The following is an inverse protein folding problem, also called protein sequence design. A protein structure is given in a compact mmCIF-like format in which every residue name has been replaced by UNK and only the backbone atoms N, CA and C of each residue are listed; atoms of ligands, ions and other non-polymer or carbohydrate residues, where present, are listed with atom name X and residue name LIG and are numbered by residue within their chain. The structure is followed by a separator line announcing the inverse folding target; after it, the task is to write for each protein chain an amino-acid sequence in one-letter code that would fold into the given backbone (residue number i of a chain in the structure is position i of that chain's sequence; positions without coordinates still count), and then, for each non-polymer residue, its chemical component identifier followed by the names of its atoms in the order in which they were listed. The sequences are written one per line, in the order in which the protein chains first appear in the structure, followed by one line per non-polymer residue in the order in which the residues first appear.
data_IF_460102889966
#
_entry.id   IF_460102889966
#
_cell.length_a   1.000
_cell.length_b   1.000
_cell.length_c   1.000
_cell.angle_alpha   90.00
_cell.angle_beta   90.00
_cell.angle_gamma   90.00
#
_symmetry.space_group_name_H-M   'P 1'
#
loop_
_entity.id
_entity.type
_entity.pdbx_description
1 polymer ?
#
# COMPACT_ATOMS: atom_id res chain seq x y z
N UNK A 1 -7.25 18.12 -36.27
CA UNK A 1 -6.15 18.49 -35.64
C UNK A 1 -6.37 20.07 -34.28
N UNK A 2 -7.53 20.09 -34.46
CA UNK A 2 -8.00 20.87 -32.61
C UNK A 2 -7.83 20.18 -31.59
N UNK A 3 -8.32 18.78 -31.82
CA UNK A 3 -8.72 17.77 -30.62
C UNK A 3 -7.09 17.31 -30.16
N UNK A 4 -6.26 17.10 -31.02
CA UNK A 4 -4.76 16.65 -30.71
C UNK A 4 -4.48 18.08 -30.38
N UNK A 5 -4.47 19.29 -30.61
CA UNK A 5 -3.56 20.08 -29.60
C UNK A 5 -4.21 20.54 -28.52
N UNK A 6 -5.62 20.55 -28.29
CA UNK A 6 -6.22 20.39 -26.92
C UNK A 6 -5.47 19.40 -26.18
N UNK A 7 -5.39 18.18 -26.32
CA UNK A 7 -4.89 17.31 -25.78
C UNK A 7 -3.44 17.37 -24.89
N UNK A 8 -2.71 17.52 -26.07
CA UNK A 8 -1.06 18.18 -25.64
C UNK A 8 -0.83 19.26 -24.57
N UNK A 9 -1.61 20.05 -25.08
CA UNK A 9 -2.03 21.41 -24.53
C UNK A 9 -2.54 21.20 -22.64
N UNK A 10 -3.33 20.27 -22.49
CA UNK A 10 -3.46 19.89 -21.37
C UNK A 10 -2.49 19.05 -20.13
N UNK A 11 -2.00 17.85 -21.12
CA UNK A 11 -0.77 17.13 -21.07
C UNK A 11 0.48 17.96 -19.89
N UNK A 12 0.91 18.98 -21.04
CA UNK A 12 2.08 19.75 -21.29
C UNK A 12 1.59 21.02 -19.64
N UNK A 13 -0.01 21.15 -18.98
CA UNK A 13 -0.30 22.13 -18.03
C UNK A 13 -0.23 20.87 -16.74
N UNK A 14 -0.47 19.66 -17.08
CA UNK A 14 -0.50 18.99 -16.26
C UNK A 14 1.03 18.73 -15.67
N UNK A 15 2.38 18.74 -16.45
CA UNK A 15 3.66 18.32 -16.16
C UNK A 15 4.14 19.64 -15.55
N UNK A 16 3.46 20.56 -15.48
CA UNK A 16 4.11 21.90 -14.53
C UNK A 16 3.60 21.42 -13.56
N UNK A 17 4.66 21.00 -12.49
CA UNK A 17 4.45 20.31 -11.36
C UNK A 17 4.13 21.85 -10.42
N UNK A 18 2.61 21.43 -9.97
CA UNK A 18 2.10 22.53 -9.51
C UNK A 18 2.58 22.37 -7.87
N UNK A 19 3.23 23.81 -7.28
CA UNK A 19 3.63 23.83 -6.16
C UNK A 19 2.85 22.96 -5.12
N UNK A 20 1.81 22.43 -4.90
CA UNK A 20 1.07 21.93 -4.22
C UNK A 20 1.64 20.81 -4.00
N UNK A 21 2.08 19.97 -5.03
CA UNK A 21 2.56 18.78 -5.38
C UNK A 21 3.80 18.94 -5.18
N UNK A 22 4.70 19.44 -4.96
CA UNK A 22 6.20 19.90 -4.56
C UNK A 22 6.23 19.73 -2.94
N UNK A 23 5.43 21.03 -2.35
CA UNK A 23 5.09 20.58 -1.21
C UNK A 23 4.38 19.81 -0.35
N UNK A 24 3.59 18.94 -0.97
CA UNK A 24 2.99 17.67 -0.44
C UNK A 24 4.55 16.72 0.04
N UNK A 25 4.98 16.52 -1.30
CA UNK A 25 6.14 15.38 -1.30
C UNK A 25 7.24 15.40 -0.45
N UNK A 26 7.51 17.06 -0.01
CA UNK A 26 8.72 17.43 0.77
C UNK A 26 8.12 16.86 2.77
N UNK A 27 6.96 17.22 2.69
CA UNK A 27 5.77 16.77 3.74
C UNK A 27 5.70 15.31 3.93
N UNK A 28 5.72 14.90 2.98
CA UNK A 28 5.76 13.21 3.19
C UNK A 28 7.33 12.36 3.58
N UNK A 29 7.87 13.39 2.43
CA UNK A 29 9.75 13.08 3.09
C UNK A 29 10.00 13.64 4.25
N UNK A 30 10.06 14.73 4.70
CA UNK A 30 9.60 14.96 6.19
C UNK A 30 9.28 13.95 7.06
N UNK A 31 8.11 13.75 7.21
CA UNK A 31 7.63 12.69 8.22
C UNK A 31 7.59 11.19 8.07
N UNK A 32 8.35 10.74 6.71
CA UNK A 32 8.95 9.08 6.77
C UNK A 32 10.57 9.84 7.24
N UNK A 33 10.96 11.01 7.52
CA UNK A 33 12.24 10.72 8.16
C UNK A 33 12.07 10.89 9.47
N UNK A 34 10.96 11.44 10.20
CA UNK A 34 10.43 11.60 11.50
C UNK A 34 10.58 10.61 11.55
N UNK A 35 9.46 9.71 11.07
CA UNK A 35 9.11 8.37 11.32
C UNK A 35 10.30 7.77 11.90
N UNK A 36 11.27 7.56 11.13
CA UNK A 36 12.15 6.60 10.87
C UNK A 36 13.45 7.20 12.21
N UNK A 37 13.61 8.42 12.07
CA UNK A 37 14.16 9.25 13.59
C UNK A 37 13.70 9.01 14.82
N UNK A 38 12.43 8.89 15.02
CA UNK A 38 11.69 8.69 16.04
C UNK A 38 11.47 6.98 16.15
N UNK A 39 11.29 6.20 15.92
CA UNK A 39 10.98 4.58 15.84
C UNK A 39 12.44 3.67 15.98
N UNK A 40 13.24 4.25 15.20
CA UNK A 40 14.12 3.77 14.65
C UNK A 40 14.00 2.37 13.39
N UNK A 41 12.76 2.53 12.65
CA UNK A 41 12.29 1.58 11.78
C UNK A 41 12.00 2.50 10.53
N UNK A 42 11.99 2.18 9.38
CA UNK A 42 11.66 3.05 8.45
C UNK A 42 10.39 2.80 8.11
N UNK A 43 10.07 3.61 7.35
CA UNK A 43 8.39 3.69 7.03
C UNK A 43 7.90 1.81 6.32
N UNK A 44 6.85 1.31 6.67
CA UNK A 44 6.29 0.15 5.94
C UNK A 44 4.90 -0.36 6.67
N UNK A 45 4.15 -0.39 6.19
CA UNK A 45 2.64 -1.42 6.07
C UNK A 45 2.72 -2.84 6.10
N UNK A 46 3.16 -3.40 5.33
CA UNK A 46 3.12 -4.77 5.37
C UNK A 46 2.94 -5.50 6.43
N UNK A 47 3.57 -5.25 7.86
CA UNK A 47 3.91 -5.91 8.77
C UNK A 47 2.67 -5.84 9.59
N UNK A 48 1.68 -4.60 9.76
CA UNK A 48 0.82 -4.60 10.28
C UNK A 48 -0.52 -4.96 10.20
N UNK A 49 -0.52 -4.98 9.05
CA UNK A 49 -1.78 -6.32 8.57
C UNK A 49 -1.68 -7.63 8.36
N UNK A 50 -0.12 -7.97 9.05
CA UNK A 50 0.22 -9.31 8.70
C UNK A 50 -0.19 -9.60 10.64
N UNK A 51 0.17 -8.09 11.19
CA UNK A 51 0.25 -9.12 12.87
C UNK A 51 -1.34 -8.48 12.59
N UNK A 52 -2.15 -8.03 12.19
CA UNK A 52 -3.87 -7.55 12.41
C UNK A 52 -4.43 -9.57 12.38
N UNK A 53 -4.10 -9.74 11.13
CA UNK A 53 -4.27 -11.22 10.43
C UNK A 53 -4.27 -12.20 11.40
N UNK A 54 -2.47 -12.05 11.55
CA UNK A 54 -2.32 -13.12 12.77
C UNK A 54 -2.51 -13.15 14.68
N UNK A 55 -3.04 -12.07 15.00
CA UNK A 55 -4.31 -11.65 16.14
C UNK A 55 -5.30 -12.40 15.83
N UNK A 56 -6.18 -12.02 14.50
CA UNK A 56 -7.77 -12.44 14.56
C UNK A 56 -7.41 -14.22 13.92
N UNK A 57 -6.93 -14.86 13.31
CA UNK A 57 -6.44 -16.00 13.40
C UNK A 57 -6.17 -16.50 14.75
N UNK A 58 -5.55 -16.26 15.89
CA UNK A 58 -4.84 -16.26 16.97
C UNK A 58 -6.54 -16.26 17.64
N UNK A 59 -7.40 -15.05 17.29
CA UNK A 59 -8.53 -15.75 18.63
C UNK A 59 -9.48 -16.46 17.58
N UNK A 60 -9.41 -16.89 16.23
CA UNK A 60 -10.27 -17.84 16.39
C UNK A 60 -9.67 -19.38 16.32
N UNK A 61 -8.53 -19.07 17.34
CA UNK A 61 -8.17 -20.63 17.74
C UNK A 61 -7.71 -21.42 16.67
N UNK A 62 -6.59 -20.48 15.73
CA UNK A 62 -5.78 -20.83 15.13
C UNK A 62 -3.84 -21.20 15.31
N UNK A 63 -3.49 -22.21 15.94
CA UNK A 63 -2.39 -21.92 16.80
C UNK A 63 -0.97 -21.13 16.12
N UNK A 64 -1.13 -19.81 15.61
CA UNK A 64 -0.56 -18.68 14.95
C UNK A 64 1.01 -19.24 15.53
N UNK A 65 1.56 -19.40 16.51
CA UNK A 65 2.58 -19.09 17.56
C UNK A 65 3.35 -20.27 17.10
N UNK A 66 2.67 -21.45 16.38
CA UNK A 66 3.78 -22.51 15.95
C UNK A 66 4.24 -22.44 14.48
N UNK A 67 3.73 -21.29 13.75
CA UNK A 67 4.33 -20.92 12.61
C UNK A 67 5.72 -20.03 13.01
N UNK A 68 7.01 -21.18 12.16
CA UNK A 68 8.67 -20.22 12.58
C UNK A 68 8.18 -18.63 12.07
N UNK A 69 7.50 -18.19 11.61
CA UNK A 69 7.69 -16.76 11.48
C UNK A 69 7.40 -15.54 12.54
N UNK A 70 6.18 -16.54 13.32
CA UNK A 70 5.98 -16.45 14.98
C UNK A 70 7.02 -16.48 16.13
N UNK A 71 7.93 -17.87 15.44
CA UNK A 71 8.59 -17.74 16.49
C UNK A 71 10.15 -16.76 16.63
N UNK A 72 10.46 -15.85 15.85
CA UNK A 72 11.34 -14.70 15.28
C UNK A 72 10.82 -13.79 16.50
N UNK A 73 12.12 -13.03 17.13
CA UNK A 73 11.93 -12.33 18.36
C UNK A 73 11.26 -11.12 18.19
N UNK A 74 11.04 -10.72 16.98
CA UNK A 74 10.71 -9.22 17.07
C UNK A 74 9.18 -9.68 16.59
N UNK A 75 8.53 -10.72 15.43
CA UNK A 75 6.70 -10.86 15.12
C UNK A 75 6.36 -11.17 16.80
N UNK A 76 7.39 -12.31 17.44
CA UNK A 76 6.49 -12.82 18.58
C UNK A 76 6.52 -11.89 19.48
N UNK A 77 7.31 -10.74 19.91
CA UNK A 77 6.73 -9.47 20.89
C UNK A 77 5.67 -8.98 20.04
N UNK A 78 5.49 -8.55 19.10
CA UNK A 78 4.70 -7.82 18.59
C UNK A 78 3.15 -8.94 18.43
N UNK A 79 2.61 -10.19 18.52
CA UNK A 79 1.81 -10.71 18.53
C UNK A 79 1.19 -10.46 20.21
N UNK A 80 2.55 -10.58 21.46
CA UNK A 80 1.63 -10.64 22.96
C UNK A 80 1.45 -8.98 22.70
N UNK A 81 1.97 -8.28 22.36
CA UNK A 81 1.85 -6.76 22.63
C UNK A 81 0.32 -6.13 22.40
N UNK A 82 0.06 -4.96 22.60
CA UNK A 82 -1.14 -5.01 21.81
C UNK A 82 -0.61 -4.22 20.75
N UNK A 83 -1.77 -4.01 19.61
CA UNK A 83 -1.80 -3.52 18.24
C UNK A 83 -1.42 -2.32 18.20
N UNK A 84 -1.66 -0.92 18.90
CA UNK A 84 -1.30 -0.18 19.13
C UNK A 84 -0.09 0.53 19.77
N UNK A 85 0.87 -1.02 19.95
CA UNK A 85 2.31 -0.51 20.31
C UNK A 85 3.14 -0.81 19.16
N UNK A 86 2.74 -1.84 18.60
CA UNK A 86 2.87 -1.56 17.33
C UNK A 86 3.25 -0.47 15.97
N UNK A 87 4.32 0.19 15.73
CA UNK A 87 5.14 0.86 14.74
C UNK A 87 4.23 0.65 13.46
N UNK A 88 4.26 0.24 12.93
CA UNK A 88 4.00 -0.52 11.65
C UNK A 88 2.11 -0.31 11.65
N UNK A 89 1.42 -0.61 12.64
CA UNK A 89 0.01 -0.59 13.10
C UNK A 89 -0.10 0.66 13.05
N UNK A 90 0.50 1.50 13.76
CA UNK A 90 0.41 2.79 13.71
C UNK A 90 0.23 3.93 12.69
N UNK A 91 1.19 3.44 11.54
CA UNK A 91 1.05 4.08 10.65
C UNK A 91 0.27 3.66 9.83
N UNK A 92 -0.12 2.10 9.66
CA UNK A 92 -1.77 1.82 8.96
C UNK A 92 -2.95 2.46 9.03
N UNK A 93 -3.04 2.66 10.64
CA UNK A 93 -4.16 3.80 10.84
C UNK A 93 -3.84 5.28 10.83
N UNK A 94 -3.00 5.69 10.88
CA UNK A 94 -2.62 6.88 10.53
C UNK A 94 -3.05 7.26 8.71
N UNK A 95 -2.52 6.79 7.81
CA UNK A 95 -2.79 6.18 6.51
C UNK A 95 -4.29 6.25 6.47
N UNK A 96 -5.33 5.44 7.07
CA UNK A 96 -6.49 5.55 6.98
C UNK A 96 -7.57 6.28 7.27
N UNK A 97 -6.88 6.65 8.34
CA UNK A 97 -7.53 7.68 9.23
C UNK A 97 -7.23 9.36 7.84
N UNK A 98 -6.06 9.28 7.66
CA UNK A 98 -5.19 10.73 7.05
C UNK A 98 -6.01 10.59 5.62
N UNK A 99 -6.49 9.65 4.90
CA UNK A 99 -6.93 9.38 3.73
C UNK A 99 -8.29 9.82 3.96
N UNK A 100 -8.99 8.94 5.21
CA UNK A 100 -10.62 9.17 5.42
C UNK A 100 -10.64 10.92 5.75
N UNK A 101 -9.91 11.62 6.33
CA UNK A 101 -10.16 12.70 6.68
C UNK A 101 -9.95 13.68 5.17
N UNK A 102 -8.88 13.54 4.70
CA UNK A 102 -9.12 14.42 3.06
C UNK A 102 -10.03 14.25 2.38
N UNK A 103 -10.69 13.07 2.31
CA UNK A 103 -11.87 12.50 1.37
C UNK A 103 -13.02 13.24 2.43
N UNK A 104 -13.11 13.71 3.38
CA UNK A 104 -14.09 14.06 4.20
C UNK A 104 -14.04 15.69 3.75
N UNK A 105 -13.02 16.14 3.80
CA UNK A 105 -12.77 17.80 3.29
C UNK A 105 -12.71 18.03 1.86
N UNK A 106 -12.45 17.12 0.92
CA UNK A 106 -12.62 17.47 -0.35
C UNK A 106 -13.96 17.34 -0.75
N UNK A 107 -15.22 16.25 -0.09
CA UNK A 107 -16.37 16.35 -0.43
C UNK A 107 -16.47 14.59 -0.86
N UNK A 108 -15.45 14.03 -1.05
CA UNK A 108 -15.31 12.86 -1.75
C UNK A 108 -16.14 12.16 -1.00
N UNK A 109 -16.85 12.17 0.10
CA UNK A 109 -17.77 11.50 1.32
C UNK A 109 -18.96 11.69 1.17
N UNK A 110 -19.70 12.62 0.03
CA UNK A 110 -20.91 12.98 -0.92
C UNK A 110 -21.11 11.53 -1.68
N UNK A 111 -22.39 11.12 -0.83
CA UNK A 111 -23.20 9.84 -1.80
C UNK A 111 -22.82 9.65 -3.53
N UNK A 112 -21.55 8.91 -3.31
CA UNK A 112 -20.73 8.49 -4.55
C UNK A 112 -22.33 7.01 -4.18
N UNK A 113 -22.53 7.00 -5.51
CA UNK A 113 -23.47 5.88 -5.30
C UNK A 113 -22.52 4.11 -5.13
N UNK A 114 -22.99 3.59 -4.70
CA UNK A 114 -21.88 2.28 -3.78
C UNK A 114 -21.22 1.38 -5.16
N UNK A 115 -20.17 1.33 -5.30
CA UNK A 115 -19.42 0.53 -6.31
C UNK A 115 -20.84 -1.07 -6.31
N UNK A 116 -20.75 -1.55 -7.52
CA UNK A 116 -21.34 -2.55 -7.31
C UNK A 116 -20.82 -3.61 -6.99
N UNK A 117 -21.73 -4.86 -6.60
CA UNK A 117 -21.15 -6.11 -5.77
C UNK A 117 -19.50 -6.28 -6.72
N UNK A 118 -19.93 -6.78 -7.71
CA UNK A 118 -18.55 -7.15 -9.06
C UNK A 118 -17.67 -6.81 -8.71
N UNK A 119 -17.62 -5.13 -8.43
CA UNK A 119 -16.27 -4.18 -8.30
C UNK A 119 -15.82 -4.60 -6.96
N UNK A 120 -16.42 -4.68 -5.76
CA UNK A 120 -15.99 -4.62 -4.57
C UNK A 120 -15.64 -6.73 -5.02
N UNK A 121 -15.76 -7.34 -4.65
CA UNK A 121 -15.31 -8.56 -4.95
C UNK A 121 -13.55 -8.15 -5.84
N UNK A 122 -13.67 -7.98 -6.73
CA UNK A 122 -12.46 -7.66 -7.62
C UNK A 122 -11.71 -6.94 -6.51
N UNK A 123 -12.38 -5.97 -6.27
CA UNK A 123 -11.27 -5.49 -5.41
C UNK A 123 -10.77 -5.86 -4.12
N UNK A 124 -11.26 -6.53 -3.57
CA UNK A 124 -11.11 -7.54 -2.65
C UNK A 124 -9.78 -8.79 -2.44
N UNK A 125 -10.89 -9.67 -3.91
CA UNK A 125 -9.70 -10.06 -4.62
C UNK A 125 -8.06 -10.25 -4.99
N UNK A 126 -8.03 -8.63 -5.44
CA UNK A 126 -6.72 -7.75 -5.50
C UNK A 126 -6.50 -7.39 -4.46
N UNK A 127 -6.85 -6.87 -3.34
CA UNK A 127 -6.16 -6.60 -2.06
C UNK A 127 -5.77 -8.01 -1.64
N UNK A 128 -6.31 -8.76 -1.52
CA UNK A 128 -5.58 -10.11 -0.71
C UNK A 128 -4.41 -10.67 -2.18
N UNK A 129 -4.33 -10.49 -2.76
CA UNK A 129 -3.53 -11.30 -3.38
C UNK A 129 -2.48 -10.17 -3.35
N UNK A 130 -2.38 -8.68 -3.67
CA UNK A 130 -1.98 -7.81 -3.37
C UNK A 130 -0.66 -7.68 -1.96
N UNK A 131 -1.94 -8.25 -0.74
CA UNK A 131 -1.12 -8.39 0.28
C UNK A 131 -0.43 -9.96 0.53
N UNK A 132 -0.65 -11.18 -0.07
CA UNK A 132 -0.08 -12.18 -0.53
C UNK A 132 1.25 -12.09 -1.31
N UNK A 133 1.49 -11.63 -2.07
CA UNK A 133 2.28 -10.54 -2.56
C UNK A 133 3.46 -9.97 -2.11
N UNK A 134 2.81 -8.89 -1.54
CA UNK A 134 3.93 -8.19 -1.02
C UNK A 134 4.72 -8.98 0.54
N UNK A 135 3.70 -10.18 0.36
CA UNK A 135 4.61 -11.18 2.11
C UNK A 135 5.54 -11.64 1.35
N UNK A 136 5.00 -12.71 0.36
CA UNK A 136 5.92 -13.55 -0.68
C UNK A 136 7.05 -12.79 -1.11
N UNK A 137 7.07 -11.53 -1.42
CA UNK A 137 8.21 -10.38 -2.14
C UNK A 137 8.88 -9.25 -0.73
N UNK A 138 8.90 -9.77 0.08
CA UNK A 138 9.43 -9.38 1.11
C UNK A 138 9.35 -7.85 1.39
N UNK A 139 7.98 -7.21 0.70
CA UNK A 139 7.69 -6.09 1.07
C UNK A 139 6.97 -5.31 0.04
N UNK A 140 6.72 -4.14 -0.06
CA UNK A 140 5.92 -3.09 -1.04
C UNK A 140 6.89 -2.46 -2.00
N UNK A 141 6.31 -1.57 -2.91
CA UNK A 141 6.99 -0.83 -3.84
C UNK A 141 8.27 -0.28 -3.52
N UNK A 142 8.24 0.12 -1.95
CA UNK A 142 9.32 1.01 -0.97
C UNK A 142 10.29 0.24 -0.45
N UNK A 143 9.87 -1.28 0.40
CA UNK A 143 10.79 -1.84 0.73
C UNK A 143 11.48 -3.39 -0.34
N UNK A 144 10.51 -3.94 -1.03
CA UNK A 144 10.93 -4.84 -2.03
C UNK A 144 11.81 -4.16 -3.36
N UNK A 145 10.81 -2.82 -4.19
CA UNK A 145 11.41 -2.44 -5.26
C UNK A 145 12.91 -1.43 -4.55
N UNK A 146 12.50 -0.09 -4.10
CA UNK A 146 13.32 0.89 -4.14
C UNK A 146 14.70 0.75 -3.48
N UNK A 147 14.30 0.30 -2.38
CA UNK A 147 15.20 -0.17 -1.33
C UNK A 147 16.25 -1.45 -1.87
N UNK A 148 15.23 -2.41 -2.56
CA UNK A 148 16.57 -3.77 -3.59
C UNK A 148 17.72 -2.83 -4.55
N UNK A 149 16.70 -2.09 -5.01
CA UNK A 149 17.64 -1.29 -6.22
C UNK A 149 18.73 -0.52 -5.44
N UNK A 150 18.19 0.42 -4.86
CA UNK A 150 19.19 1.17 -3.83
C UNK A 150 20.45 0.29 -3.54
N UNK A 151 19.78 -0.70 -2.79
CA UNK A 151 20.78 -2.13 -2.50
C UNK A 151 21.85 -2.54 -3.31
N UNK A 152 21.71 -2.09 -4.63
CA UNK A 152 22.13 -3.45 -5.52
C UNK A 152 21.42 -4.77 -5.54
N UNK A 153 20.61 -5.04 -5.15
CA UNK A 153 20.30 -6.11 -4.71
C UNK A 153 19.35 -6.82 -6.27
N UNK A 154 19.39 -7.86 -6.39
CA UNK A 154 18.90 -8.56 -7.97
C UNK A 154 17.07 -8.58 -7.35
N UNK A 155 16.94 -8.87 -6.25
CA UNK A 155 15.67 -8.72 -5.81
C UNK A 155 14.70 -8.09 -5.73
N UNK A 156 14.65 -6.42 -6.31
CA UNK A 156 14.28 -5.29 -6.33
C UNK A 156 14.14 -5.74 -7.93
N UNK A 157 15.45 -6.04 -8.86
CA UNK A 157 14.80 -6.17 -10.42
C UNK A 157 14.11 -7.22 -10.80
N UNK A 158 13.95 -8.41 -10.47
CA UNK A 158 13.29 -9.41 -10.57
C UNK A 158 11.64 -8.91 -9.82
N UNK A 159 11.37 -8.12 -8.49
CA UNK A 159 10.77 -7.49 -7.83
C UNK A 159 9.83 -6.61 -9.79
N UNK A 160 10.64 -6.07 -9.86
CA UNK A 160 10.18 -5.01 -11.25
C UNK A 160 9.49 -5.73 -12.48
N UNK A 161 10.09 -6.71 -12.71
CA UNK A 161 9.34 -7.30 -14.05
C UNK A 161 8.26 -8.33 -13.55
N UNK A 162 8.31 -8.71 -12.06
CA UNK A 162 7.40 -9.52 -11.76
C UNK A 162 5.92 -8.48 -11.57
N UNK A 163 5.84 -7.48 -11.13
CA UNK A 163 5.27 -6.27 -10.92
C UNK A 163 4.33 -5.71 -11.96
N UNK A 164 5.35 -5.29 -13.32
CA UNK A 164 5.03 -5.30 -14.54
C UNK A 164 4.29 -6.44 -15.14
N UNK A 165 4.38 -7.71 -14.76
CA UNK A 165 3.94 -8.79 -15.61
C UNK A 165 2.87 -9.03 -15.09
N UNK A 166 2.35 -8.80 -13.63
CA UNK A 166 1.22 -8.99 -12.49
C UNK A 166 0.41 -7.29 -13.02
N UNK A 167 0.88 -6.42 -13.13
CA UNK A 167 0.02 -5.34 -13.95
C UNK A 167 -0.53 -5.39 -14.86
N UNK A 168 0.27 -6.17 -16.00
CA UNK A 168 -0.05 -6.21 -17.30
C UNK A 168 -1.27 -7.15 -17.37
N UNK A 169 -1.30 -8.62 -16.55
CA UNK A 169 -2.27 -9.17 -16.25
C UNK A 169 -3.62 -8.61 -15.75
N UNK A 170 -3.27 -7.86 -14.74
CA UNK A 170 -4.36 -7.07 -13.77
C UNK A 170 -5.35 -6.30 -14.72
N UNK A 171 -4.90 -5.73 -15.57
CA UNK A 171 -5.23 -4.41 -16.69
C UNK A 171 -6.24 -5.55 -17.42
N UNK A 172 -5.89 -6.57 -17.73
CA UNK A 172 -6.98 -7.31 -18.43
C UNK A 172 -7.74 -8.53 -18.17
N UNK A 173 -7.55 -8.27 -16.68
CA UNK A 173 -8.57 -8.87 -15.93
C UNK A 173 -10.01 -7.78 -15.71
N UNK A 174 -9.35 -6.39 -15.90
CA UNK A 174 -10.55 -5.29 -15.19
C UNK A 174 -11.88 -5.46 -15.90
N UNK A 175 -11.89 -5.97 -16.93
CA UNK A 175 -13.43 -5.92 -17.80
C UNK A 175 -14.16 -6.78 -17.27
N UNK A 176 -13.77 -8.15 -16.70
CA UNK A 176 -14.15 -9.29 -16.32
C UNK A 176 -15.00 -8.78 -14.74
N UNK A 177 -14.96 -7.73 -14.08
CA UNK A 177 -15.00 -6.82 -12.81
C UNK A 177 -16.16 -5.60 -13.27
N UNK A 178 -16.27 -6.03 -14.44
CA UNK A 178 -17.07 -4.17 -14.87
C UNK A 178 -16.43 -3.01 -14.67
N UNK A 179 -15.28 -3.23 -14.76
CA UNK A 179 -14.17 -2.09 -14.64
C UNK A 179 -13.83 -1.84 -16.17
N UNK A 180 -14.59 -0.73 -16.42
CA UNK A 180 -14.22 0.00 -18.21
C UNK A 180 -12.63 0.38 -17.94
N UNK A 181 -12.15 0.40 -19.12
CA UNK A 181 -10.72 0.95 -19.32
C UNK A 181 -10.80 1.84 -19.26
#
# INVERSE_FOLDING_TARGET
DDMVSRGLGDVYKRQAMPRRLIAGTVIIAVLCWLVFALSGHPWGVTFGFTLWGGKIASALGVPVESFAFWQWPGPRRALEHSVLADVSSLMDFGMVLGAGAMAAVSGGLRRQDWPPFRQLVGAALGGVLMGIGARLGFGCNIGAFLAGIASGSLHGWIWFVMAMAGSWVGIRARPSFGLSA
#
